data_IF_395549970176
#
_entry.id   IF_395549970176
#
_cell.length_a   1.000
_cell.length_b   1.000
_cell.length_c   1.000
_cell.angle_alpha   90.00
_cell.angle_beta   90.00
_cell.angle_gamma   90.00
#
_symmetry.space_group_name_H-M   'P 1'
#
loop_
_entity.id
_entity.type
_entity.pdbx_description
1 polymer ?
#
# COMPACT_ATOMS: atom_id res chain seq x y z
N UNK A 1 22.93 -23.07 6.34
CA UNK A 1 22.79 -21.40 6.20
C UNK A 1 23.23 -21.14 7.70
N UNK A 2 23.84 -20.05 8.05
CA UNK A 2 23.43 -18.80 8.99
C UNK A 2 22.44 -18.35 9.14
N UNK A 3 21.58 -18.72 9.74
CA UNK A 3 20.30 -17.51 10.05
C UNK A 3 20.36 -16.56 11.37
N UNK A 4 20.06 -15.28 11.23
CA UNK A 4 19.80 -14.48 12.61
C UNK A 4 17.97 -14.37 13.08
N UNK A 5 17.66 -14.39 13.52
CA UNK A 5 16.35 -13.76 13.84
C UNK A 5 16.66 -12.22 14.49
N UNK A 6 15.20 -11.28 13.74
CA UNK A 6 14.74 -10.27 14.38
C UNK A 6 13.58 -9.91 14.77
N UNK A 7 13.60 -10.18 16.14
CA UNK A 7 12.23 -9.96 16.76
C UNK A 7 11.84 -11.61 17.04
N UNK A 8 10.30 -11.42 17.58
CA UNK A 8 10.03 -12.40 17.77
C UNK A 8 8.54 -12.45 18.28
N UNK A 9 7.87 -13.55 17.20
CA UNK A 9 6.31 -14.33 17.24
C UNK A 9 6.07 -15.83 16.70
N UNK A 10 5.33 -16.62 17.03
CA UNK A 10 4.96 -17.47 16.51
C UNK A 10 5.53 -18.00 15.50
N UNK A 11 5.26 -17.29 14.55
CA UNK A 11 5.25 -17.68 13.33
C UNK A 11 7.23 -17.84 12.89
N UNK A 12 8.34 -16.84 13.50
CA UNK A 12 9.32 -16.32 13.55
C UNK A 12 9.88 -18.13 14.34
N UNK A 13 9.16 -18.43 15.66
CA UNK A 13 9.35 -19.76 16.19
C UNK A 13 9.47 -20.64 14.95
N UNK A 14 8.10 -21.09 14.23
CA UNK A 14 7.71 -22.03 13.25
C UNK A 14 9.30 -22.16 12.00
N UNK A 15 9.39 -20.57 11.92
CA UNK A 15 10.10 -20.90 10.63
C UNK A 15 11.86 -21.51 11.10
N UNK A 16 12.11 -21.17 12.37
CA UNK A 16 13.33 -21.18 12.97
C UNK A 16 13.36 -22.68 13.12
N UNK A 17 12.76 -23.32 13.48
CA UNK A 17 12.58 -25.04 13.86
C UNK A 17 12.36 -25.28 12.75
N UNK A 18 11.62 -25.16 11.33
CA UNK A 18 11.78 -25.50 9.85
C UNK A 18 13.37 -25.57 9.65
N UNK A 19 13.70 -24.26 9.64
CA UNK A 19 15.41 -24.08 9.27
C UNK A 19 16.25 -24.75 10.04
N UNK A 20 16.18 -25.67 11.11
CA UNK A 20 16.74 -26.58 12.06
C UNK A 20 16.41 -27.86 11.56
N UNK A 21 15.48 -28.07 11.12
CA UNK A 21 14.89 -29.60 10.61
C UNK A 21 15.44 -29.10 9.42
N UNK A 22 15.60 -28.12 8.46
CA UNK A 22 16.48 -28.41 7.13
C UNK A 22 18.16 -28.19 7.12
N UNK A 23 18.38 -28.47 8.55
CA UNK A 23 19.99 -28.38 8.76
C UNK A 23 20.62 -27.37 8.57
N UNK A 24 19.63 -26.03 8.81
CA UNK A 24 20.11 -24.55 9.37
C UNK A 24 20.69 -24.41 10.41
N UNK A 25 21.59 -23.02 10.76
CA UNK A 25 21.64 -22.79 11.78
C UNK A 25 21.26 -21.57 12.73
N UNK A 26 20.73 -21.71 13.95
CA UNK A 26 20.18 -20.10 14.25
C UNK A 26 21.50 -19.58 15.04
N UNK A 27 22.17 -18.54 14.46
CA UNK A 27 23.14 -18.28 14.98
C UNK A 27 23.36 -16.74 16.07
N UNK A 28 21.86 -16.33 15.85
CA UNK A 28 21.91 -15.17 16.62
C UNK A 28 19.78 -14.86 16.51
N UNK A 29 19.69 -13.72 17.79
CA UNK A 29 18.48 -13.60 18.25
C UNK A 29 18.42 -11.70 18.67
N UNK A 30 18.23 -10.86 17.86
CA UNK A 30 18.19 -9.78 18.37
C UNK A 30 16.50 -9.26 18.61
N UNK A 31 16.48 -8.25 19.40
CA UNK A 31 15.33 -7.47 19.95
C UNK A 31 14.34 -8.37 20.60
N UNK A 32 14.94 -9.41 20.96
CA UNK A 32 14.30 -10.91 21.65
C UNK A 32 14.98 -10.39 23.83
N UNK A 33 14.03 -11.00 24.25
CA UNK A 33 13.99 -11.48 25.71
C UNK A 33 14.87 -12.56 25.71
N UNK A 34 15.44 -13.04 26.84
CA UNK A 34 16.11 -13.75 27.08
C UNK A 34 15.10 -15.39 27.16
N UNK A 35 13.76 -14.91 27.24
CA UNK A 35 13.14 -15.92 27.63
C UNK A 35 12.78 -16.64 25.98
N UNK A 36 12.44 -15.42 25.97
CA UNK A 36 11.88 -15.57 24.30
C UNK A 36 13.18 -16.52 23.76
N UNK A 37 14.58 -15.75 23.65
CA UNK A 37 15.43 -16.41 23.07
C UNK A 37 15.68 -18.05 23.78
N UNK A 38 15.10 -18.60 25.07
CA UNK A 38 14.88 -19.94 24.62
C UNK A 38 13.76 -20.80 24.37
N UNK A 39 12.81 -20.10 23.77
CA UNK A 39 12.15 -20.92 23.53
C UNK A 39 12.30 -20.98 21.80
N UNK A 40 13.10 -20.53 21.12
CA UNK A 40 14.10 -20.72 20.05
C UNK A 40 14.52 -22.52 20.38
N UNK A 41 14.37 -23.05 20.05
CA UNK A 41 14.36 -24.47 19.45
C UNK A 41 16.10 -25.39 20.43
N UNK A 42 16.79 -24.06 19.79
CA UNK A 42 18.40 -23.95 20.09
C UNK A 42 18.80 -22.68 20.51
N UNK A 43 19.51 -22.06 21.64
CA UNK A 43 20.00 -20.95 22.27
C UNK A 43 20.40 -20.44 21.06
N UNK A 44 20.61 -19.34 20.88
CA UNK A 44 20.94 -18.55 19.93
C UNK A 44 22.57 -18.02 20.39
N UNK A 45 23.68 -18.56 19.76
CA UNK A 45 25.32 -18.39 19.92
C UNK A 45 25.43 -16.38 20.22
N UNK A 46 24.36 -15.63 19.75
CA UNK A 46 24.52 -13.96 20.38
C UNK A 46 22.70 -14.05 20.61
N UNK A 47 22.75 -12.90 21.56
CA UNK A 47 21.29 -12.40 21.96
C UNK A 47 22.27 -11.16 22.47
N UNK A 48 21.38 -9.50 21.94
CA UNK A 48 21.35 -8.49 22.59
C UNK A 48 20.75 -7.85 21.62
N UNK A 49 21.07 -6.28 21.85
CA UNK A 49 20.57 -5.32 21.23
C UNK A 49 21.30 -4.57 19.66
N UNK A 50 22.59 -5.48 19.59
CA UNK A 50 23.38 -5.08 18.81
C UNK A 50 23.35 -5.95 17.01
N UNK A 51 22.35 -5.63 16.58
CA UNK A 51 21.55 -5.82 15.65
C UNK A 51 22.54 -5.55 14.02
N UNK A 52 23.41 -3.89 14.39
CA UNK A 52 24.21 -3.74 13.23
C UNK A 52 25.02 -4.75 12.81
N UNK A 53 25.57 -5.28 13.42
CA UNK A 53 26.72 -6.51 13.18
C UNK A 53 26.08 -7.62 12.22
N UNK A 54 24.96 -7.51 11.52
CA UNK A 54 24.33 -8.01 10.60
C UNK A 54 24.39 -7.65 9.32
N UNK A 55 24.57 -5.89 9.31
CA UNK A 55 25.10 -5.04 8.17
C UNK A 55 26.32 -5.62 7.30
N UNK A 56 27.51 -6.03 8.36
CA UNK A 56 29.06 -6.88 7.72
C UNK A 56 28.79 -7.94 6.62
N UNK A 57 27.68 -9.12 6.81
CA UNK A 57 27.08 -10.13 6.01
C UNK A 57 28.36 -11.50 6.72
N UNK A 58 29.19 -11.04 7.26
CA UNK A 58 30.34 -12.33 8.01
C UNK A 58 29.71 -13.13 9.20
N UNK A 59 28.42 -12.50 9.92
CA UNK A 59 27.67 -12.88 10.86
C UNK A 59 26.67 -13.73 10.51
N UNK A 60 25.85 -13.86 9.46
CA UNK A 60 25.04 -14.23 9.05
C UNK A 60 24.64 -14.57 7.67
N UNK A 61 24.19 -15.58 7.22
CA UNK A 61 23.79 -15.81 5.30
C UNK A 61 22.58 -14.90 5.13
N UNK A 62 21.58 -15.10 5.88
CA UNK A 62 20.38 -14.30 5.72
C UNK A 62 19.58 -13.94 7.19
N UNK A 63 18.13 -13.24 7.13
CA UNK A 63 17.86 -12.50 8.49
C UNK A 63 16.67 -12.93 8.32
N UNK A 64 15.50 -13.51 9.60
CA UNK A 64 14.13 -13.60 9.55
C UNK A 64 13.73 -12.70 10.88
N UNK A 65 12.71 -11.62 9.98
CA UNK A 65 11.92 -10.54 10.58
C UNK A 65 10.52 -10.96 10.71
N UNK A 66 10.58 -10.93 12.48
CA UNK A 66 9.16 -11.04 13.21
C UNK A 66 7.89 -9.98 12.09
N UNK A 67 6.61 -10.18 12.03
CA UNK A 67 5.70 -9.23 11.96
C UNK A 67 5.01 -8.28 13.82
N UNK A 68 5.71 -8.89 14.66
CA UNK A 68 5.00 -8.19 15.86
C UNK A 68 5.55 -6.91 16.42
N UNK A 69 6.27 -6.36 15.62
CA UNK A 69 6.72 -4.78 15.96
C UNK A 69 6.90 -3.79 14.75
N UNK A 70 6.03 -2.62 14.70
CA UNK A 70 5.83 -1.54 13.56
C UNK A 70 6.44 -0.26 14.01
N UNK A 71 7.61 -0.96 14.89
CA UNK A 71 8.55 0.49 15.78
C UNK A 71 9.35 1.40 14.94
N UNK A 72 9.51 2.55 14.76
CA UNK A 72 10.60 3.45 13.73
C UNK A 72 11.99 2.87 13.93
N UNK A 73 12.06 2.30 15.18
CA UNK A 73 13.54 1.31 15.29
C UNK A 73 13.25 0.20 14.01
N UNK A 74 12.34 -0.45 14.31
CA UNK A 74 12.10 -1.38 13.16
C UNK A 74 11.96 -0.88 11.32
N UNK A 75 11.57 -0.26 11.51
CA UNK A 75 11.49 0.62 9.90
C UNK A 75 13.31 1.14 9.56
N UNK A 76 13.49 1.89 10.52
CA UNK A 76 15.36 1.96 10.70
C UNK A 76 16.20 0.60 10.24
N UNK A 77 15.97 -0.31 10.97
CA UNK A 77 16.36 -1.96 10.51
C UNK A 77 16.32 -2.27 9.34
N UNK A 78 15.46 -2.40 9.03
CA UNK A 78 14.50 -2.86 7.56
C UNK A 78 15.47 -1.70 6.16
N UNK A 79 15.49 -1.04 6.57
CA UNK A 79 16.05 0.31 5.62
C UNK A 79 17.68 -0.08 5.93
N UNK A 80 18.34 -0.10 6.63
CA UNK A 80 19.66 -0.64 6.83
C UNK A 80 19.86 -1.98 6.65
N UNK A 81 19.13 -2.84 6.75
CA UNK A 81 19.48 -4.20 6.00
C UNK A 81 19.47 -4.25 4.78
N UNK A 82 18.25 -3.81 4.25
CA UNK A 82 17.96 -3.54 2.69
C UNK A 82 19.32 -2.84 1.74
N UNK A 83 19.70 -1.72 2.87
CA UNK A 83 20.82 -1.01 1.92
C UNK A 83 22.24 -2.22 2.08
N UNK A 84 22.48 -2.64 2.59
CA UNK A 84 23.44 -3.78 2.90
C UNK A 84 23.18 -4.60 2.09
N UNK A 85 21.90 -4.89 1.14
CA UNK A 85 21.42 -6.47 0.74
C UNK A 85 21.62 -7.33 1.37
N UNK A 86 21.47 -7.27 3.03
CA UNK A 86 21.24 -8.55 3.61
C UNK A 86 20.02 -9.25 3.51
N UNK A 87 20.09 -10.74 2.56
CA UNK A 87 18.89 -11.58 2.40
C UNK A 87 18.05 -11.95 3.61
N UNK A 88 16.22 -11.60 3.08
CA UNK A 88 16.07 -11.16 4.15
C UNK A 88 14.65 -12.33 4.18
N UNK A 89 13.92 -12.82 5.04
CA UNK A 89 12.86 -13.37 5.13
C UNK A 89 11.65 -12.78 6.25
N UNK A 90 10.73 -12.60 5.44
CA UNK A 90 9.90 -11.18 6.52
C UNK A 90 8.59 -12.05 6.67
N UNK A 91 8.05 -12.07 8.38
CA UNK A 91 6.71 -12.68 8.02
C UNK A 91 5.76 -11.11 8.01
N UNK A 92 4.46 -11.68 7.40
CA UNK A 92 3.32 -10.80 6.58
C UNK A 92 2.94 -10.59 7.71
N UNK A 93 2.22 -9.42 7.96
CA UNK A 93 2.97 -7.90 7.22
C UNK A 93 3.93 -7.61 8.35
N UNK A 94 5.43 -6.81 7.75
CA UNK A 94 6.81 -7.11 8.30
C UNK A 94 6.49 -5.21 8.94
N UNK A 95 5.93 -4.50 8.07
CA UNK A 95 6.00 -2.96 8.14
C UNK A 95 4.90 -2.53 7.76
N UNK A 96 4.25 -1.04 7.60
CA UNK A 96 3.69 -0.20 7.22
C UNK A 96 3.53 -0.12 5.43
N UNK A 97 2.49 0.26 4.97
CA UNK A 97 2.17 0.19 3.47
C UNK A 97 3.33 0.66 2.56
N UNK A 98 3.33 2.25 3.41
CA UNK A 98 4.45 3.49 3.39
C UNK A 98 5.78 2.92 2.98
N UNK A 99 6.10 2.06 3.67
CA UNK A 99 7.39 1.56 4.46
C UNK A 99 7.69 0.25 3.02
N UNK A 100 6.53 -0.64 3.11
CA UNK A 100 6.60 -1.77 2.25
C UNK A 100 7.46 -1.01 0.70
N UNK A 101 6.71 -0.09 0.13
CA UNK A 101 6.61 0.74 -1.22
C UNK A 101 8.39 1.13 -0.98
N UNK A 102 8.82 2.12 0.12
CA UNK A 102 10.47 2.26 0.65
C UNK A 102 11.12 1.27 0.03
N UNK A 103 11.09 0.39 0.68
CA UNK A 103 12.03 -0.86 0.64
C UNK A 103 11.94 -1.42 -0.38
N UNK A 104 10.96 -1.42 -1.45
CA UNK A 104 10.87 -2.37 -2.63
C UNK A 104 11.80 -1.07 -3.37
N UNK A 105 11.56 -0.11 -3.14
CA UNK A 105 12.38 1.03 -4.29
C UNK A 105 14.33 0.83 -3.44
N UNK A 106 14.33 0.60 -2.31
CA UNK A 106 15.97 0.35 -2.08
C UNK A 106 16.09 -0.86 -2.38
N UNK A 107 15.19 -1.64 -2.56
CA UNK A 107 15.97 -3.49 -3.01
C UNK A 107 15.94 -3.37 -4.29
N UNK A 108 15.35 -2.97 -5.17
CA UNK A 108 15.72 -2.44 -6.90
C UNK A 108 17.26 -1.81 -7.11
N UNK A 109 16.85 -1.29 -6.35
CA UNK A 109 18.49 -0.49 -6.47
C UNK A 109 19.57 -1.23 -5.81
N UNK A 110 19.56 -2.26 -4.70
CA UNK A 110 20.52 -2.87 -4.28
C UNK A 110 20.59 -4.56 -4.46
N UNK A 111 19.55 -4.62 -5.32
CA UNK A 111 19.41 -6.27 -5.35
C UNK A 111 19.22 -7.12 -4.14
N UNK A 112 18.67 -6.38 -2.76
CA UNK A 112 18.53 -7.45 -2.01
C UNK A 112 17.28 -8.95 -1.96
N UNK A 113 17.20 -9.84 -1.51
CA UNK A 113 16.83 -10.58 -1.98
C UNK A 113 16.03 -11.00 -0.41
N UNK A 114 14.40 -10.53 -0.67
CA UNK A 114 13.60 -10.53 -0.26
C UNK A 114 12.06 -11.90 -0.28
N UNK A 115 12.35 -12.49 0.89
CA UNK A 115 11.67 -13.84 0.55
C UNK A 115 10.15 -13.47 1.80
N UNK A 116 8.92 -13.37 1.62
CA UNK A 116 7.89 -13.71 2.17
C UNK A 116 7.04 -14.41 2.56
N UNK A 117 7.34 -14.52 4.05
CA UNK A 117 6.62 -15.96 4.61
C UNK A 117 4.93 -14.98 4.83
N UNK A 118 4.04 -15.79 4.98
CA UNK A 118 2.44 -15.75 5.02
C UNK A 118 1.92 -17.11 5.11
N UNK A 119 1.82 -16.97 6.31
CA UNK A 119 0.85 -18.24 7.09
C UNK A 119 0.33 -18.96 6.55
N UNK A 120 0.16 -20.24 5.75
CA UNK A 120 -1.34 -20.50 5.29
C UNK A 120 -1.29 -20.24 3.57
N UNK A 121 -0.77 -19.45 2.85
CA UNK A 121 -0.77 -19.10 1.77
C UNK A 121 -0.07 -20.71 1.11
N UNK A 122 0.70 -21.54 1.68
CA UNK A 122 1.39 -22.99 0.68
C UNK A 122 0.50 -23.82 1.54
N UNK A 123 -0.66 -23.86 2.19
CA UNK A 123 -1.48 -25.12 2.70
C UNK A 123 -1.95 -25.66 1.63
N UNK A 124 -1.90 -27.15 1.76
CA UNK A 124 -2.02 -27.65 0.39
C UNK A 124 -3.85 -27.55 0.35
N UNK A 125 -4.36 -27.16 1.21
CA UNK A 125 -5.97 -26.99 1.15
C UNK A 125 -6.40 -25.89 0.16
N UNK A 126 -5.04 -25.04 0.46
CA UNK A 126 -5.25 -23.19 -0.06
C UNK A 126 -4.37 -23.91 -1.83
N UNK A 127 -3.45 -24.63 -1.52
CA UNK A 127 -3.34 -25.14 -3.29
C UNK A 127 -4.30 -26.03 -3.95
N UNK A 128 -5.13 -26.95 -2.73
CA UNK A 128 -6.35 -27.34 -3.69
C UNK A 128 -7.60 -26.60 -4.21
N UNK A 129 -7.80 -25.31 -3.27
CA UNK A 129 -8.68 -24.00 -3.63
C UNK A 129 -8.62 -23.66 -4.64
N UNK A 130 -7.25 -23.37 -4.69
CA UNK A 130 -6.34 -22.75 -6.18
C UNK A 130 -6.71 -23.29 -7.72
N UNK A 131 -6.61 -24.51 -7.48
CA UNK A 131 -6.59 -25.48 -8.24
C UNK A 131 -7.94 -25.71 -8.94
N UNK A 132 -8.88 -26.02 -8.20
CA UNK A 132 -10.24 -25.73 -8.14
C UNK A 132 -11.20 -24.23 -9.06
N UNK A 133 -10.54 -23.28 -8.62
CA UNK A 133 -11.02 -22.12 -8.79
C UNK A 133 -10.49 -22.50 -10.23
N UNK A 134 -8.98 -22.40 -10.73
CA UNK A 134 -8.30 -22.78 -12.12
C UNK A 134 -8.95 -23.69 -12.90
N UNK A 135 -9.34 -24.27 -12.97
CA UNK A 135 -10.49 -24.93 -13.51
C UNK A 135 -11.83 -24.66 -14.39
N UNK A 136 -11.80 -23.38 -13.90
CA UNK A 136 -12.97 -22.58 -14.52
C UNK A 136 -14.80 -23.07 -14.63
N UNK A 137 -15.28 -23.21 -15.25
CA UNK A 137 -16.59 -24.07 -15.70
C UNK A 137 -16.47 -25.35 -15.60
N UNK A 138 -15.45 -26.01 -15.85
CA UNK A 138 -15.16 -27.65 -15.75
C UNK A 138 -15.04 -27.77 -14.03
N UNK A 139 -14.84 -26.82 -13.25
CA UNK A 139 -14.86 -26.68 -11.64
C UNK A 139 -15.95 -27.79 -10.98
N UNK A 140 -16.03 -28.08 -9.73
CA UNK A 140 -16.85 -28.61 -9.61
C UNK A 140 -17.86 -27.25 -8.62
N UNK A 141 -17.35 -26.18 -8.25
CA UNK A 141 -17.86 -25.41 -8.07
C UNK A 141 -18.71 -24.09 -9.40
N UNK A 142 -17.94 -24.82 -10.65
CA UNK A 142 -18.38 -23.78 -12.06
C UNK A 142 -17.34 -22.76 -11.96
N UNK A 143 -17.44 -21.52 -12.40
CA UNK A 143 -16.76 -20.41 -12.41
C UNK A 143 -16.97 -19.56 -11.47
N UNK A 144 -15.47 -19.01 -10.24
CA UNK A 144 -15.53 -18.75 -9.61
C UNK A 144 -16.43 -17.03 -9.52
N UNK A 145 -17.35 -16.96 -8.73
CA UNK A 145 -18.29 -15.53 -8.72
C UNK A 145 -18.04 -14.71 -7.58
N UNK A 146 -17.71 -14.97 -6.37
CA UNK A 146 -17.08 -14.17 -5.44
C UNK A 146 -16.31 -14.99 -4.05
N UNK A 147 -15.59 -14.67 -3.41
CA UNK A 147 -14.94 -15.01 -2.33
C UNK A 147 -15.47 -14.46 -1.19
N UNK A 148 -15.82 -15.02 0.15
CA UNK A 148 -16.10 -14.80 1.27
C UNK A 148 -15.58 -14.88 2.15
N UNK A 149 -14.49 -14.37 3.15
CA UNK A 149 -13.98 -14.56 4.38
C UNK A 149 -14.75 -13.78 5.43
N UNK A 150 -15.07 -14.69 6.28
CA UNK A 150 -15.91 -14.16 7.76
C UNK A 150 -14.39 -14.71 8.50
N UNK A 151 -14.59 -13.75 9.49
CA UNK A 151 -13.32 -13.96 10.56
C UNK A 151 -13.84 -13.30 11.94
N UNK A 152 -13.25 -14.38 12.89
CA UNK A 152 -13.53 -14.03 14.26
C UNK A 152 -12.77 -13.44 15.25
N UNK A 153 -12.59 -12.71 16.06
CA UNK A 153 -11.16 -12.86 16.52
C UNK A 153 -11.76 -11.92 18.03
N UNK A 154 -10.76 -12.51 19.10
CA UNK A 154 -11.30 -12.29 20.46
C UNK A 154 -10.57 -10.56 20.89
N UNK A 155 -9.53 -10.25 19.86
CA UNK A 155 -9.21 -8.74 20.28
C UNK A 155 -9.54 -7.96 18.90
N UNK A 156 -10.34 -7.37 19.16
CA UNK A 156 -10.45 -6.01 17.50
C UNK A 156 -10.05 -4.57 17.54
N UNK A 157 -8.46 -4.73 18.61
CA UNK A 157 -8.18 -3.69 18.22
C UNK A 157 -7.52 -3.20 16.29
N UNK A 158 -7.46 -2.09 16.26
CA UNK A 158 -7.13 -1.71 14.88
C UNK A 158 -6.31 -1.95 14.35
N UNK A 159 -5.03 -2.07 15.07
CA UNK A 159 -3.68 -3.07 14.58
C UNK A 159 -3.90 -4.46 13.82
N UNK A 160 -4.26 -4.79 15.33
CA UNK A 160 -4.26 -5.98 15.10
C UNK A 160 -5.48 -6.42 13.95
N UNK A 161 -6.50 -6.43 13.44
CA UNK A 161 -7.48 -6.29 12.51
C UNK A 161 -7.01 -5.86 11.26
N UNK A 162 -6.23 -5.19 11.25
CA UNK A 162 -5.17 -4.55 9.71
C UNK A 162 -4.32 -5.49 9.40
N UNK A 163 -3.61 -5.85 10.70
CA UNK A 163 -2.75 -6.66 10.22
C UNK A 163 -3.04 -8.17 9.86
N UNK A 164 -4.68 -8.67 10.35
CA UNK A 164 -4.91 -10.24 9.71
C UNK A 164 -5.37 -9.65 7.94
N UNK A 165 -6.28 -8.73 8.34
CA UNK A 165 -7.28 -8.56 7.07
C UNK A 165 -5.97 -7.96 5.94
N UNK A 166 -4.59 -7.33 6.30
CA UNK A 166 -3.37 -7.99 5.35
C UNK A 166 -3.07 -9.36 5.16
N UNK A 167 -3.28 -9.79 5.89
CA UNK A 167 -3.02 -11.56 5.76
C UNK A 167 -3.69 -12.27 4.76
N UNK A 168 -5.20 -12.00 4.73
CA UNK A 168 -6.63 -11.93 4.72
C UNK A 168 -6.67 -12.06 2.72
N UNK A 169 -6.15 -11.03 2.53
CA UNK A 169 -6.09 -10.20 1.49
C UNK A 169 -5.06 -10.96 0.34
N UNK A 170 -4.23 -11.51 1.23
CA UNK A 170 -3.04 -12.18 0.69
C UNK A 170 -4.17 -13.48 -0.43
N UNK A 171 -4.67 -14.10 0.58
CA UNK A 171 -4.97 -15.51 0.35
C UNK A 171 -6.04 -14.73 -0.71
N UNK A 172 -6.89 -13.98 -0.68
CA UNK A 172 -7.64 -13.61 -1.42
C UNK A 172 -7.10 -13.47 -3.01
N UNK A 173 -5.89 -12.84 -3.06
CA UNK A 173 -5.38 -12.30 -4.13
C UNK A 173 -4.86 -13.81 -4.71
N UNK A 174 -4.69 -14.40 -4.14
CA UNK A 174 -3.63 -15.69 -4.88
C UNK A 174 -4.89 -16.84 -5.06
N UNK A 175 -6.21 -16.20 -4.73
CA UNK A 175 -7.17 -17.36 -5.53
C UNK A 175 -7.81 -15.92 -6.57
N UNK A 176 -8.32 -14.91 -6.81
CA UNK A 176 -8.61 -13.69 -7.80
C UNK A 176 -7.49 -12.67 -8.84
N UNK A 177 -6.50 -12.68 -8.18
CA UNK A 177 -5.01 -12.00 -8.71
C UNK A 177 -5.18 -10.73 -8.17
N UNK A 178 -4.39 -9.80 -9.19
CA UNK A 178 -4.49 -8.69 -8.42
C UNK A 178 -5.90 -7.65 -8.43
N UNK A 179 -6.10 -6.93 -6.99
CA UNK A 179 -7.24 -6.37 -6.41
C UNK A 179 -7.45 -5.14 -7.23
N UNK A 180 -8.27 -4.45 -8.17
CA UNK A 180 -8.34 -3.01 -8.86
C UNK A 180 -8.91 -1.92 -7.73
N UNK A 181 -10.04 -2.91 -6.47
CA UNK A 181 -10.99 -1.54 -5.97
C UNK A 181 -11.07 -2.30 -4.60
N UNK A 182 -11.72 -1.10 -3.40
CA UNK A 182 -11.47 -1.50 -2.50
C UNK A 182 -12.79 -0.98 -2.06
N UNK A 183 -13.62 -1.34 -1.47
CA UNK A 183 -14.69 -0.41 -0.53
C UNK A 183 -14.62 -0.82 1.04
N UNK A 184 -15.03 -0.23 2.21
CA UNK A 184 -15.13 -0.70 3.57
C UNK A 184 -16.28 0.26 4.21
N UNK A 185 -16.91 -0.48 4.96
CA UNK A 185 -18.43 -0.42 5.94
C UNK A 185 -17.97 -0.93 6.79
N UNK A 186 -17.88 -0.29 8.33
CA UNK A 186 -17.41 -0.33 9.98
C UNK A 186 -17.34 0.94 10.37
N UNK A 187 -17.00 0.88 11.59
CA UNK A 187 -16.58 2.02 12.83
C UNK A 187 -16.09 3.54 11.89
N UNK A 188 -15.73 4.30 12.84
CA UNK A 188 -14.82 5.72 12.31
C UNK A 188 -13.85 5.02 12.24
N UNK A 189 -13.37 6.09 10.88
CA UNK A 189 -11.87 5.54 10.16
C UNK A 189 -10.73 5.87 11.76
N UNK A 190 -10.96 6.31 12.72
CA UNK A 190 -10.40 6.82 13.83
C UNK A 190 -10.35 5.94 14.86
N UNK A 191 -11.93 5.17 14.78
CA UNK A 191 -12.12 4.60 16.00
C UNK A 191 -10.88 3.42 16.71
N UNK A 192 -10.54 3.22 17.88
CA UNK A 192 -9.41 2.33 18.42
C UNK A 192 -9.82 0.95 18.20
N UNK A 193 -11.10 0.59 18.18
CA UNK A 193 -11.75 -0.71 18.27
C UNK A 193 -12.09 -0.84 16.34
N UNK A 194 -12.04 -1.89 15.75
CA UNK A 194 -12.79 -2.23 13.99
C UNK A 194 -14.01 -3.29 14.31
N UNK A 195 -14.87 -2.96 15.28
CA UNK A 195 -16.25 -3.73 15.33
C UNK A 195 -16.56 -3.83 14.33
N UNK A 196 -16.92 -5.31 13.14
CA UNK A 196 -17.99 -5.56 12.52
C UNK A 196 -17.12 -4.68 10.93
N UNK A 197 -16.13 -4.78 10.98
CA UNK A 197 -14.93 -4.10 9.67
C UNK A 197 -16.04 -5.12 8.67
N UNK A 198 -16.65 -4.64 7.58
CA UNK A 198 -16.84 -5.16 6.58
C UNK A 198 -15.67 -4.41 5.57
N UNK A 199 -15.52 -5.40 4.55
CA UNK A 199 -14.15 -4.91 3.28
C UNK A 199 -14.30 -5.92 2.51
N UNK A 200 -14.91 -4.98 1.19
CA UNK A 200 -15.32 -5.43 -0.10
C UNK A 200 -14.59 -5.20 -1.28
N UNK A 201 -13.37 -5.97 -2.13
CA UNK A 201 -12.36 -5.83 -3.13
C UNK A 201 -13.20 -6.65 -4.06
N UNK A 202 -13.02 -5.79 -5.18
CA UNK A 202 -12.93 -6.48 -6.74
C UNK A 202 -11.68 -6.73 -7.56
N UNK A 203 -11.30 -7.83 -8.17
CA UNK A 203 -10.00 -7.91 -9.40
C UNK A 203 -10.60 -7.33 -10.37
N UNK A 204 -9.61 -7.62 -11.99
CA UNK A 204 -10.09 -6.50 -12.79
C UNK A 204 -11.15 -7.44 -13.51
N UNK A 205 -11.24 -8.55 -13.34
CA UNK A 205 -12.38 -9.70 -13.84
C UNK A 205 -13.88 -9.24 -13.34
N UNK A 206 -13.83 -8.39 -12.34
CA UNK A 206 -14.73 -7.90 -12.08
C UNK A 206 -15.64 -9.15 -10.74
N UNK A 207 -14.47 -9.99 -9.61
CA UNK A 207 -14.93 -10.96 -9.70
C UNK A 207 -14.68 -10.22 -7.85
N UNK A 208 -15.65 -10.92 -7.18
CA UNK A 208 -16.01 -9.80 -5.42
C UNK A 208 -15.41 -10.57 -4.83
N UNK A 209 -14.72 -10.03 -3.72
CA UNK A 209 -13.82 -11.03 -2.79
C UNK A 209 -14.83 -9.82 -1.34
N UNK A 210 -15.41 -10.28 -0.28
CA UNK A 210 -16.29 -10.04 0.75
C UNK A 210 -15.06 -10.42 2.14
N UNK A 211 -14.77 -9.55 2.91
CA UNK A 211 -14.22 -10.10 4.13
C UNK A 211 -14.84 -9.24 5.13
N UNK A 212 -14.79 -9.83 6.26
CA UNK A 212 -15.48 -9.66 7.58
C UNK A 212 -15.08 -10.28 8.68
N UNK A 213 -14.90 -9.30 9.70
CA UNK A 213 -14.51 -9.77 10.76
C UNK A 213 -15.80 -9.63 12.24
N UNK A 214 -15.83 -10.84 12.71
CA UNK A 214 -16.91 -10.87 13.95
C UNK A 214 -15.96 -11.00 15.58
N UNK A 215 -17.27 -11.02 16.40
CA UNK A 215 -16.36 -11.21 17.21
C UNK A 215 -16.77 -12.57 18.20
N UNK A 216 -15.74 -13.35 19.04
CA UNK A 216 -15.51 -14.48 19.78
C UNK A 216 -14.69 -14.07 21.12
N UNK A 217 -15.88 -15.36 21.71
CA UNK A 217 -14.65 -15.37 23.19
C UNK A 217 -13.60 -16.43 23.19
N UNK A 218 -13.62 -17.40 22.37
CA UNK A 218 -12.78 -19.12 21.97
C UNK A 218 -11.78 -18.40 21.30
N UNK A 219 -11.51 -18.83 19.89
CA UNK A 219 -10.01 -18.71 19.63
C UNK A 219 -10.32 -18.32 18.26
N UNK A 220 -9.63 -17.43 17.44
CA UNK A 220 -9.11 -16.93 16.17
C UNK A 220 -9.37 -18.18 15.24
N UNK A 221 -10.46 -18.13 14.33
CA UNK A 221 -11.11 -18.94 13.23
C UNK A 221 -11.66 -18.33 12.35
N UNK A 222 -11.36 -18.50 10.96
CA UNK A 222 -12.32 -18.18 9.52
C UNK A 222 -12.23 -18.99 9.05
N UNK A 223 -13.74 -18.69 8.24
CA UNK A 223 -14.05 -19.45 6.79
C UNK A 223 -14.17 -18.78 5.78
N UNK A 224 -13.37 -19.27 4.67
CA UNK A 224 -13.25 -18.76 3.56
C UNK A 224 -14.50 -19.42 2.93
N UNK A 225 -15.22 -18.86 1.96
CA UNK A 225 -16.37 -19.42 1.17
C UNK A 225 -16.24 -19.17 0.06
N UNK A 226 -15.98 -19.51 -1.44
CA UNK A 226 -15.72 -19.77 -2.36
C UNK A 226 -17.04 -19.88 -3.01
N UNK A 227 -18.27 -18.91 -3.75
CA UNK A 227 -18.98 -19.21 -4.66
C UNK A 227 -18.75 -19.16 -5.83
N UNK A 228 -19.60 -20.09 -6.54
CA UNK A 228 -18.95 -20.14 -8.59
C UNK A 228 -20.26 -20.78 -8.64
N UNK A 229 -20.83 -20.46 -10.01
CA UNK A 229 -21.84 -20.76 -11.08
C UNK A 229 -22.64 -21.88 -10.49
N UNK A 230 -21.89 -22.96 -10.11
CA UNK A 230 -22.51 -24.63 -10.21
C UNK A 230 -22.51 -25.15 -8.06
N UNK A 231 -21.52 -24.20 -7.36
CA UNK A 231 -21.47 -24.46 -6.05
C UNK A 231 -20.73 -23.64 -5.53
N UNK A 232 -20.23 -24.19 -4.23
CA UNK A 232 -19.76 -23.74 -3.55
C UNK A 232 -18.54 -23.93 -2.69
N UNK A 233 -17.25 -23.94 -2.74
CA UNK A 233 -16.20 -24.85 -1.91
C UNK A 233 -16.24 -23.92 -0.76
N UNK A 234 -15.60 -24.71 0.83
CA UNK A 234 -15.47 -24.20 2.06
C UNK A 234 -14.01 -24.14 2.57
N UNK A 235 -13.48 -23.36 2.93
CA UNK A 235 -12.06 -23.95 4.13
C UNK A 235 -12.49 -22.77 4.97
N UNK A 236 -12.43 -23.92 5.76
CA UNK A 236 -12.64 -23.83 7.29
C UNK A 236 -10.84 -23.18 8.16
N UNK A 237 -10.64 -22.49 8.24
CA UNK A 237 -9.53 -22.24 8.72
C UNK A 237 -9.19 -21.62 10.31
N UNK A 238 -8.74 -22.90 10.82
CA UNK A 238 -8.52 -22.86 12.47
C UNK A 238 -6.95 -22.01 12.75
N UNK A 239 -6.62 -22.11 13.93
CA UNK A 239 -5.70 -21.11 14.90
C UNK A 239 -4.33 -21.53 13.88
N UNK A 240 -4.12 -22.64 13.42
CA UNK A 240 -2.79 -22.95 12.79
C UNK A 240 -3.30 -23.80 11.62
N UNK A 241 -2.26 -23.14 10.72
CA UNK A 241 -2.30 -23.12 9.19
C UNK A 241 -2.23 -24.50 8.77
N UNK A 242 -1.70 -25.54 9.81
CA UNK A 242 -1.56 -26.84 9.68
C UNK A 242 -3.44 -27.56 9.73
N UNK A 243 -3.90 -26.63 10.82
CA UNK A 243 -5.08 -27.50 10.44
C UNK A 243 -6.74 -27.56 9.64
N UNK A 244 -6.22 -26.20 8.28
CA UNK A 244 -7.37 -25.99 7.28
C UNK A 244 -7.75 -27.28 7.10
N UNK A 245 -8.97 -26.99 6.85
CA UNK A 245 -9.98 -28.25 6.25
C UNK A 245 -10.84 -27.67 4.93
N UNK A 246 -10.81 -28.13 3.72
CA UNK A 246 -11.18 -28.05 2.74
C UNK A 246 -12.60 -28.47 2.40
N UNK A 247 -13.90 -28.49 2.01
CA UNK A 247 -14.82 -29.22 1.49
C UNK A 247 -15.41 -28.57 0.33
N UNK A 248 -15.72 -29.51 -0.59
CA UNK A 248 -16.01 -29.25 -1.48
C UNK A 248 -16.89 -30.10 -2.05
N UNK A 249 -18.36 -29.64 -2.45
CA UNK A 249 -19.82 -30.24 -3.12
C UNK A 249 -19.24 -31.51 -4.12
N UNK A 250 -19.63 -32.63 -3.67
CA UNK A 250 -19.90 -34.01 -4.62
C UNK A 250 -18.32 -34.53 -4.03
N UNK A 251 -17.40 -33.97 -3.14
CA UNK A 251 -16.20 -34.70 -3.32
C UNK A 251 -16.49 -35.26 -1.69
N UNK A 252 -17.80 -35.28 -0.81
CA UNK A 252 -17.66 -35.24 0.66
C UNK A 252 -18.07 -36.65 0.51
N UNK A 253 -18.77 -37.65 -0.49
CA UNK A 253 -19.43 -38.85 -0.28
C UNK A 253 -19.14 -40.20 -0.35
N UNK A 254 -18.19 -40.16 -1.50
CA UNK A 254 -17.91 -41.26 -1.97
C UNK A 254 -16.28 -42.01 -1.46
N UNK A 255 -15.89 -41.58 -0.51
CA UNK A 255 -14.76 -41.83 0.10
C UNK A 255 -14.13 -41.18 1.15
N UNK A 256 -14.39 -42.09 2.87
CA UNK A 256 -13.33 -41.86 4.04
C UNK A 256 -12.44 -41.71 3.75
N UNK A 257 -11.65 -42.70 2.77
CA UNK A 257 -10.20 -42.67 2.28
C UNK A 257 -9.92 -41.96 1.58
N UNK A 258 -10.56 -40.91 0.65
CA UNK A 258 -9.96 -39.96 -0.23
C UNK A 258 -10.12 -38.72 0.93
N UNK A 259 -10.40 -39.00 2.01
CA UNK A 259 -10.31 -37.64 3.08
C UNK A 259 -8.50 -37.93 3.28
N UNK A 260 -7.95 -39.40 3.52
CA UNK A 260 -6.07 -39.66 3.46
C UNK A 260 -5.87 -39.59 2.29
N UNK A 261 -6.33 -39.42 0.80
CA UNK A 261 -5.69 -39.26 -0.30
C UNK A 261 -5.01 -37.99 -0.07
N UNK A 262 -5.04 -36.93 0.98
CA UNK A 262 -4.45 -36.07 1.10
C UNK A 262 -2.62 -36.57 1.20
N UNK A 263 -2.46 -37.76 1.33
CA UNK A 263 -1.22 -38.06 1.60
C UNK A 263 0.18 -37.79 0.55
N UNK A 264 0.05 -36.79 0.06
CA UNK A 264 1.11 -35.80 -0.42
C UNK A 264 1.38 -34.78 0.68
N UNK A 265 3.01 -35.91 0.96
CA UNK A 265 3.63 -35.07 2.25
C UNK A 265 3.00 -33.72 2.57
N UNK A 266 2.68 -33.43 3.40
CA UNK A 266 1.98 -32.24 3.63
C UNK A 266 3.33 -31.08 4.45
N UNK A 267 3.31 -30.53 3.16
CA UNK A 267 4.78 -29.79 3.14
C UNK A 267 4.35 -28.12 3.82
N UNK A 268 5.15 -28.59 5.13
CA UNK A 268 5.14 -27.43 5.89
C UNK A 268 5.74 -26.10 5.25
N UNK A 269 4.28 -25.00 5.40
CA UNK A 269 4.54 -23.91 4.81
C UNK A 269 6.01 -22.87 5.05
N UNK A 270 6.33 -22.87 6.97
CA UNK A 270 7.25 -22.96 6.97
C UNK A 270 8.64 -23.50 6.72
N UNK A 271 9.07 -24.70 6.13
CA UNK A 271 10.23 -24.81 5.49
C UNK A 271 10.27 -24.76 3.80
N UNK A 272 8.63 -24.93 3.29
CA UNK A 272 8.70 -23.82 1.95
C UNK A 272 9.39 -23.04 1.50
N UNK A 273 8.94 -22.15 2.86
CA UNK A 273 9.78 -20.44 3.08
C UNK A 273 11.30 -20.44 3.13
N UNK A 274 11.71 -21.80 4.16
CA UNK A 274 13.04 -21.90 4.13
C UNK A 274 13.79 -22.10 2.38
N UNK A 275 13.23 -22.96 2.22
CA UNK A 275 13.60 -23.81 0.90
C UNK A 275 13.84 -22.53 -0.05
N UNK A 276 12.86 -21.43 -0.11
CA UNK A 276 12.49 -20.28 -1.06
C UNK A 276 13.22 -19.57 -0.43
N UNK A 277 14.27 -19.17 0.58
CA UNK A 277 14.70 -18.32 1.20
C UNK A 277 16.17 -18.56 0.32
N UNK A 278 16.61 -20.40 0.75
CA UNK A 278 17.76 -20.43 0.11
C UNK A 278 18.09 -20.79 -1.15
N UNK A 279 16.78 -20.44 -1.89
CA UNK A 279 16.83 -20.75 -3.53
C UNK A 279 17.34 -18.70 -4.36
N UNK A 280 16.38 -18.27 -2.89
CA UNK A 280 16.63 -16.78 -3.50
C UNK A 280 18.19 -16.19 -3.29
N UNK A 281 18.59 -16.93 -2.27
CA UNK A 281 20.64 -16.91 -2.10
C UNK A 281 21.29 -17.23 -3.15
N UNK A 282 20.64 -18.53 -4.01
CA UNK A 282 21.42 -18.98 -5.14
C UNK A 282 21.20 -18.14 -6.29
N UNK A 283 19.99 -16.70 -5.94
CA UNK A 283 20.09 -16.13 -7.18
C UNK A 283 18.69 -16.55 -8.48
N UNK A 284 17.98 -17.69 -7.57
CA UNK A 284 16.30 -17.71 -7.73
C UNK A 284 15.45 -17.27 -7.83
N UNK A 285 14.71 -16.67 -9.10
CA UNK A 285 13.06 -15.78 -8.81
C UNK A 285 12.59 -17.08 -7.66
N UNK A 286 11.93 -15.96 -6.66
CA UNK A 286 11.20 -16.41 -5.94
C UNK A 286 9.99 -16.04 -5.88
N UNK A 287 8.71 -16.62 -5.53
CA UNK A 287 7.12 -15.85 -5.62
C UNK A 287 6.33 -16.44 -4.08
N UNK A 288 5.79 -15.38 -3.81
CA UNK A 288 5.43 -14.27 -4.43
C UNK A 288 6.91 -12.99 -4.69
N UNK A 289 6.49 -12.75 -5.33
CA UNK A 289 8.15 -11.18 -5.49
C UNK A 289 7.63 -10.27 -4.18
N UNK A 290 8.30 -9.45 -4.04
CA UNK A 290 8.40 -8.62 -3.15
C UNK A 290 7.29 -7.37 -3.51
N UNK A 291 7.69 -7.18 -4.90
CA UNK A 291 6.27 -5.99 -5.54
C UNK A 291 4.21 -6.55 -5.30
N UNK A 292 4.61 -7.71 -5.69
CA UNK A 292 3.33 -8.25 -5.39
C UNK A 292 2.50 -8.15 -3.74
N UNK A 293 3.68 -8.10 -3.15
CA UNK A 293 3.14 -7.62 -1.51
C UNK A 293 2.88 -6.79 -1.42
N UNK A 294 3.71 -5.92 -1.62
CA UNK A 294 3.60 -3.97 -1.81
C UNK A 294 1.83 -3.82 -3.18
N UNK A 295 1.72 -4.20 -3.56
CA UNK A 295 0.60 -4.05 -4.37
C UNK A 295 -0.64 -4.98 -2.80
N UNK A 296 -0.66 -5.79 -2.43
CA UNK A 296 -1.56 -6.38 -1.08
C UNK A 296 -1.48 -5.18 -0.07
N UNK A 297 -0.12 -4.69 -0.09
CA UNK A 297 -0.86 -3.59 1.23
C UNK A 297 -0.89 -2.24 0.72
N UNK A 298 -1.52 -1.95 -0.60
CA UNK A 298 -1.98 -0.96 -0.59
C UNK A 298 -3.62 -1.06 -0.66
N UNK A 299 -4.26 -2.30 -0.22
CA UNK A 299 -5.20 -2.36 0.25
C UNK A 299 -5.42 -1.65 1.96
N UNK A 300 -4.36 -1.99 2.53
CA UNK A 300 -4.31 -1.44 4.10
C UNK A 300 -4.17 0.22 4.16
N UNK A 301 -3.68 0.31 3.20
CA UNK A 301 -3.23 2.24 2.64
C UNK A 301 -5.12 2.95 2.46
N UNK A 302 -5.46 2.14 1.50
CA UNK A 302 -6.37 2.40 1.13
C UNK A 302 -8.01 2.71 2.06
N UNK A 303 -7.42 1.82 3.01
CA UNK A 303 -8.41 1.49 3.99
C UNK A 303 -9.05 2.87 4.66
N UNK A 304 -8.47 3.49 6.02
CA UNK A 304 -8.35 4.40 6.36
C UNK A 304 -9.33 5.73 5.27
N UNK A 305 -8.86 5.76 4.00
CA UNK A 305 -9.85 6.32 3.33
C UNK A 305 -11.52 5.38 2.57
N UNK A 306 -11.34 4.84 2.59
CA UNK A 306 -12.56 4.30 2.00
C UNK A 306 -13.24 4.07 3.23
N UNK A 307 -13.25 3.79 4.35
CA UNK A 307 -14.11 3.88 6.01
C UNK A 307 -14.63 5.15 5.81
N UNK A 308 -13.91 6.44 5.77
CA UNK A 308 -13.88 7.90 5.58
C UNK A 308 -15.11 8.26 5.06
N UNK A 309 -14.30 7.98 3.29
CA UNK A 309 -15.85 8.21 2.08
C UNK A 309 -16.65 7.40 1.74
N UNK A 310 -16.98 6.50 2.49
CA UNK A 310 -18.30 5.08 2.44
C UNK A 310 -17.91 4.76 1.00
N UNK A 311 -16.90 4.37 -0.03
CA UNK A 311 -16.85 4.56 -1.31
C UNK A 311 -15.73 4.00 -1.58
N UNK A 312 -15.86 3.20 -2.62
CA UNK A 312 -15.47 2.00 -3.49
C UNK A 312 -13.72 3.22 -4.02
N UNK A 313 -12.57 2.85 -3.51
CA UNK A 313 -11.32 3.15 -4.03
C UNK A 313 -10.61 2.13 -4.77
N UNK A 314 -10.35 3.14 -5.78
CA UNK A 314 -9.34 2.42 -6.91
C UNK A 314 -7.77 2.46 -6.45
N UNK A 315 -7.53 0.93 -6.44
CA UNK A 315 -6.06 0.64 -6.09
C UNK A 315 -5.48 1.08 -7.16
N UNK A 316 -3.85 1.14 -6.98
CA UNK A 316 -2.96 1.68 -7.84
C UNK A 316 -1.78 0.56 -8.15
N UNK A 317 -2.47 -0.40 -9.20
CA UNK A 317 -1.62 -1.49 -9.92
C UNK A 317 -0.74 -1.00 -10.65
N UNK A 318 0.40 -0.13 -10.86
CA UNK A 318 0.81 0.69 -10.88
C UNK A 318 2.28 -0.18 -10.59
N UNK A 319 3.22 -0.40 -11.50
CA UNK A 319 4.49 -0.76 -10.84
C UNK A 319 4.80 0.44 -10.80
N UNK A 320 5.86 0.74 -9.65
CA UNK A 320 6.53 1.78 -9.73
C UNK A 320 8.11 2.02 -10.14
N UNK A 321 7.42 2.71 -11.61
CA UNK A 321 8.69 2.92 -12.69
C UNK A 321 9.11 4.26 -12.42
N UNK A 322 10.02 4.13 -13.10
CA UNK A 322 10.86 5.19 -13.25
C UNK A 322 10.07 6.13 -14.23
N UNK A 323 9.84 5.37 -15.39
CA UNK A 323 9.27 6.02 -16.62
C UNK A 323 7.89 6.43 -16.12
N UNK A 324 7.16 6.43 -15.46
CA UNK A 324 5.75 6.84 -14.69
C UNK A 324 6.33 8.41 -14.28
N UNK A 325 7.45 8.44 -13.05
CA UNK A 325 7.76 9.47 -12.29
C UNK A 325 8.81 10.57 -13.88
N UNK A 326 8.93 9.83 -14.46
CA UNK A 326 10.17 10.84 -15.63
C UNK A 326 8.77 11.32 -16.59
N UNK A 327 7.49 10.59 -16.90
CA UNK A 327 6.37 11.11 -17.78
C UNK A 327 5.99 12.45 -16.74
N UNK A 328 5.75 12.44 -15.34
CA UNK A 328 4.97 13.13 -14.43
C UNK A 328 6.06 14.33 -14.58
N UNK A 329 7.45 14.36 -14.25
CA UNK A 329 8.29 15.29 -14.42
C UNK A 329 8.91 15.51 -16.23
N UNK A 330 8.42 15.25 -16.79
CA UNK A 330 8.31 15.89 -18.06
C UNK A 330 6.94 16.71 -18.68
N UNK A 331 6.14 16.20 -18.12
CA UNK A 331 5.05 17.06 -18.33
C UNK A 331 4.76 17.88 -17.24
N UNK A 332 5.42 18.22 -16.33
CA UNK A 332 5.58 19.07 -15.02
C UNK A 332 6.14 20.31 -15.64
N UNK A 333 7.65 19.75 -16.26
CA UNK A 333 8.44 20.60 -16.57
C UNK A 333 8.23 20.86 -17.83
N UNK A 334 7.62 20.61 -19.01
CA UNK A 334 6.66 20.68 -20.12
C UNK A 334 6.05 21.99 -19.49
N UNK A 335 4.71 21.85 -18.68
CA UNK A 335 3.77 22.81 -18.47
C UNK A 335 4.84 23.88 -18.04
N UNK A 336 5.46 23.87 -17.26
CA UNK A 336 6.36 24.87 -16.79
C UNK A 336 6.98 25.79 -17.77
N UNK A 337 7.92 25.15 -18.78
CA UNK A 337 8.54 25.74 -19.71
C UNK A 337 7.63 26.72 -20.26
N UNK A 338 6.31 26.21 -21.08
CA UNK A 338 5.20 26.92 -21.57
C UNK A 338 4.62 28.08 -20.51
N UNK A 339 4.62 28.32 -19.08
CA UNK A 339 4.12 29.10 -18.35
C UNK A 339 5.09 29.99 -18.54
N UNK A 340 6.42 29.83 -18.42
CA UNK A 340 7.73 30.70 -18.49
C UNK A 340 7.96 31.69 -19.52
N UNK A 341 7.53 30.63 -20.82
CA UNK A 341 7.46 31.47 -22.35
C UNK A 341 6.29 31.95 -22.08
N UNK A 342 5.11 31.96 -21.41
CA UNK A 342 3.86 32.78 -21.60
C UNK A 342 4.06 34.08 -20.86
N UNK A 343 4.85 33.83 -19.53
CA UNK A 343 5.19 34.87 -18.55
C UNK A 343 6.19 35.92 -19.54
N UNK A 344 7.28 35.34 -19.96
CA UNK A 344 8.12 36.47 -20.95
C UNK A 344 7.31 37.38 -21.70
N UNK A 345 6.55 36.58 -22.78
CA UNK A 345 5.79 37.06 -23.51
C UNK A 345 4.99 38.15 -23.31
N UNK A 346 3.91 37.87 -21.53
CA UNK A 346 3.35 39.08 -21.08
C UNK A 346 4.14 40.36 -20.42
N UNK A 347 5.40 39.61 -20.01
CA UNK A 347 6.38 40.84 -19.50
C UNK A 347 6.93 41.84 -20.87
N UNK A 348 7.40 41.27 -21.59
CA UNK A 348 7.60 41.87 -23.22
C UNK A 348 6.57 42.67 -23.47
N UNK A 349 5.45 42.36 -23.32
CA UNK A 349 3.78 43.07 -23.81
C UNK A 349 3.85 44.34 -22.82
N UNK A 350 4.22 43.98 -21.31
CA UNK A 350 3.83 45.72 -20.60
C UNK A 350 5.53 46.20 -20.60
N UNK A 351 6.86 45.65 -20.75
CA UNK A 351 7.49 46.64 -21.33
C UNK A 351 7.54 47.50 -22.33
N UNK A 352 6.98 47.11 -23.48
CA UNK A 352 6.63 47.59 -24.95
C UNK A 352 5.81 48.50 -24.33
N UNK A 353 4.53 48.18 -23.87
CA UNK A 353 3.55 48.92 -23.47
C UNK A 353 3.69 50.68 -22.60
N UNK A 354 4.66 50.20 -21.39
CA UNK A 354 5.01 51.23 -20.86
C UNK A 354 6.35 52.33 -21.62
N UNK A 355 7.05 51.84 -22.91
CA UNK A 355 8.00 52.31 -23.54
C UNK A 355 7.56 53.51 -24.42
N UNK A 356 6.22 53.57 -24.67
CA UNK A 356 4.92 54.50 -25.11
C UNK A 356 4.45 55.60 -24.32
N UNK A 357 4.87 56.67 -23.97
CA UNK A 357 4.77 58.00 -24.94
C UNK A 357 5.98 58.73 -24.61
N UNK A 358 7.62 58.72 -24.96
CA UNK A 358 8.52 59.65 -23.98
C UNK A 358 9.10 60.66 -25.87
N UNK A 359 8.62 60.17 -26.54
CA UNK A 359 9.31 61.05 -27.82
C UNK A 359 7.92 62.32 -28.60
N UNK A 360 7.73 63.17 -28.09
CA UNK A 360 7.05 64.20 -28.22
C UNK A 360 7.32 65.39 -27.66
N UNK A 361 8.61 66.08 -27.28
CA UNK A 361 8.97 67.60 -27.40
C UNK A 361 9.62 67.40 -28.46
N UNK A 362 11.14 66.88 -28.76
CA UNK A 362 11.92 66.92 -29.80
C UNK A 362 11.28 67.21 -31.18
N UNK A 363 10.56 66.92 -31.46
CA UNK A 363 9.20 67.05 -32.88
C UNK A 363 9.14 68.30 -33.17
N UNK A 364 8.40 69.18 -32.13
CA UNK A 364 8.39 70.15 -31.50
C UNK A 364 9.11 71.50 -31.88
N UNK A 365 10.47 70.83 -31.19
CA UNK A 365 11.58 71.98 -31.87
C UNK A 365 12.15 71.87 -33.36
N UNK A 366 11.95 70.74 -33.62
CA UNK A 366 12.23 70.85 -35.23
C UNK A 366 11.21 70.92 -36.18
N UNK A 367 9.78 70.84 -36.11
CA UNK A 367 9.06 71.91 -36.89
C UNK A 367 9.27 73.28 -36.35
N UNK A 368 9.17 73.90 -35.69
CA UNK A 368 9.14 75.34 -35.37
C UNK A 368 10.55 75.95 -35.98
N UNK A 369 11.50 75.27 -36.90
CA UNK A 369 12.90 75.67 -37.64
C UNK A 369 12.42 75.03 -39.32
N UNK A 370 11.27 74.80 -39.88
CA UNK A 370 10.81 74.13 -40.66
C UNK A 370 9.47 74.89 -41.37
N UNK A 371 9.35 75.87 -40.73
CA UNK A 371 7.86 76.42 -41.24
C UNK A 371 8.37 77.47 -42.35
N UNK A 372 9.22 77.31 -43.47
CA UNK A 372 9.98 78.18 -44.32
C UNK A 372 9.58 77.03 -45.97
N UNK A 373 9.46 76.26 -45.97
CA UNK A 373 9.05 75.76 -47.16
C UNK A 373 7.60 74.32 -46.93
N UNK A 374 6.64 74.96 -47.27
CA UNK A 374 5.29 73.78 -47.77
C UNK A 374 5.89 73.48 -49.46
N UNK A 375 5.55 72.19 -49.86
CA UNK A 375 4.48 71.78 -50.12
C UNK A 375 4.49 70.41 -50.23
N UNK A 376 3.60 69.27 -49.98
CA UNK A 376 2.87 68.36 -50.15
C UNK A 376 4.08 66.91 -50.37
N UNK A 377 4.03 65.78 -49.50
CA UNK A 377 3.34 64.88 -49.19
C UNK A 377 3.01 64.24 -48.16
N UNK A 378 1.77 63.97 -47.78
CA UNK A 378 1.31 63.11 -46.45
C UNK A 378 0.39 62.10 -47.10
N UNK A 379 1.17 61.17 -47.26
CA UNK A 379 0.03 59.44 -47.58
C UNK A 379 -0.24 59.23 -45.68
N UNK A 380 -1.38 59.39 -45.28
CA UNK A 380 -1.62 58.85 -44.18
C UNK A 380 -1.67 57.01 -43.33
N UNK A 381 -0.66 56.94 -42.90
CA UNK A 381 -0.45 55.81 -42.45
C UNK A 381 -1.68 55.45 -41.36
N UNK A 382 -2.35 54.55 -41.77
CA UNK A 382 -3.55 53.85 -40.62
C UNK A 382 -3.11 53.51 -39.30
N UNK A 383 -3.85 54.79 -38.35
CA UNK A 383 -3.48 54.46 -36.69
C UNK A 383 -4.08 53.35 -36.33
N UNK A 384 -3.84 52.32 -36.26
CA UNK A 384 -4.85 50.80 -36.40
C UNK A 384 -5.26 50.93 -34.37
N UNK A 385 -6.31 51.21 -34.05
CA UNK A 385 -7.09 51.37 -32.39
C UNK A 385 -6.49 50.51 -31.07
N UNK A 386 -5.76 51.16 -30.17
CA UNK A 386 -4.99 49.94 -29.39
C UNK A 386 -5.86 49.27 -28.72
N UNK A 387 -7.16 49.22 -28.75
CA UNK A 387 -7.75 47.83 -28.44
C UNK A 387 -7.53 46.87 -28.86
N UNK A 388 -7.00 46.69 -30.64
CA UNK A 388 -6.57 45.69 -30.99
C UNK A 388 -5.35 45.29 -30.83
N UNK A 389 -4.42 45.96 -30.54
CA UNK A 389 -3.31 45.74 -29.83
C UNK A 389 -2.97 44.80 -28.77
N UNK A 390 -3.90 45.39 -27.68
CA UNK A 390 -4.28 44.57 -26.01
C UNK A 390 -5.20 43.18 -26.44
N UNK A 391 -5.28 43.34 -27.53
CA UNK A 391 -5.75 41.65 -27.59
C UNK A 391 -5.45 40.39 -26.89
N UNK A 392 -4.30 40.05 -27.03
CA UNK A 392 -3.61 38.76 -26.26
C UNK A 392 -3.87 39.61 -24.55
N UNK A 393 -3.85 40.21 -24.24
CA UNK A 393 -3.76 40.67 -22.75
C UNK A 393 -4.94 40.11 -22.07
N UNK A 394 -6.11 40.55 -22.88
CA UNK A 394 -7.71 40.45 -22.32
C UNK A 394 -7.76 38.56 -21.65
N UNK A 395 -7.20 37.92 -22.24
CA UNK A 395 -7.40 36.24 -22.00
C UNK A 395 -6.72 36.26 -20.62
N UNK A 396 -5.53 36.40 -20.46
CA UNK A 396 -4.87 36.18 -19.61
C UNK A 396 -5.36 36.74 -18.15
N UNK A 397 -5.64 38.55 -18.58
CA UNK A 397 -6.21 39.03 -17.29
C UNK A 397 -7.29 38.63 -17.13
N UNK A 398 -8.50 38.09 -17.76
CA UNK A 398 -9.33 37.27 -17.31
C UNK A 398 -9.58 36.05 -16.78
N UNK A 399 -8.43 35.17 -17.15
CA UNK A 399 -8.19 34.01 -16.65
C UNK A 399 -7.29 34.38 -14.95
N UNK A 400 -6.25 35.28 -15.12
CA UNK A 400 -5.84 35.04 -13.92
C UNK A 400 -6.92 36.07 -12.16
N UNK A 401 -8.24 36.26 -13.46
CA UNK A 401 -9.13 37.19 -12.35
C UNK A 401 -10.29 36.11 -12.00
N UNK A 402 -10.35 35.23 -12.95
CA UNK A 402 -10.90 33.78 -12.77
C UNK A 402 -10.60 32.92 -11.72
N UNK A 403 -8.88 32.85 -11.41
CA UNK A 403 -8.03 31.98 -10.82
C UNK A 403 -8.31 32.60 -9.34
N UNK A 404 -8.30 33.98 -9.32
CA UNK A 404 -8.52 34.98 -8.18
C UNK A 404 -9.71 34.28 -7.35
N UNK A 405 -10.94 34.75 -8.01
CA UNK A 405 -11.67 34.31 -7.29
C UNK A 405 -12.19 32.88 -6.67
N UNK A 406 -11.51 31.85 -7.67
CA UNK A 406 -11.48 30.83 -7.16
C UNK A 406 -11.26 29.89 -5.99
N UNK A 407 -9.71 30.81 -5.61
CA UNK A 407 -8.96 31.35 -4.54
C UNK A 407 -9.89 31.89 -3.53
N UNK A 408 -10.38 32.99 -3.60
CA UNK A 408 -11.34 33.90 -2.61
C UNK A 408 -12.65 33.01 -2.37
N UNK A 409 -12.90 32.21 -3.27
CA UNK A 409 -14.40 31.54 -3.17
C UNK A 409 -14.62 30.53 -2.21
N UNK A 410 -12.94 29.57 -2.32
CA UNK A 410 -12.90 28.71 -0.95
C UNK A 410 -13.35 29.26 0.13
N UNK A 411 -14.75 29.20 0.60
CA UNK A 411 -14.69 29.70 2.05
C UNK A 411 -13.92 28.61 2.47
N UNK A 412 -13.64 29.11 3.97
CA UNK A 412 -12.93 28.24 5.03
C UNK A 412 -14.39 27.25 5.40
N UNK A 413 -13.78 26.12 5.14
CA UNK A 413 -14.63 24.96 5.43
C UNK A 413 -14.76 24.63 7.15
N UNK A 414 -15.78 25.78 7.63
CA UNK A 414 -15.70 26.22 9.31
C UNK A 414 -15.73 24.85 10.04
N UNK A 415 -14.48 24.39 10.47
CA UNK A 415 -14.22 23.30 11.67
C UNK A 415 -15.11 23.37 12.38
N UNK A 416 -16.21 22.10 12.31
CA UNK A 416 -17.15 22.50 13.41
C UNK A 416 -16.88 21.40 14.45
N UNK A 417 -15.57 21.74 15.40
CA UNK A 417 -14.61 20.73 15.99
C UNK A 417 -14.85 21.52 17.20
N UNK A 418 -15.85 22.54 17.59
CA UNK A 418 -15.68 23.62 18.71
C UNK A 418 -17.24 23.03 19.12
N UNK A 419 -17.78 22.57 18.91
CA UNK A 419 -19.25 22.59 19.12
C UNK A 419 -19.58 21.07 20.24
N UNK A 420 -18.58 20.10 20.25
CA UNK A 420 -18.57 18.64 20.80
C UNK A 420 -17.72 18.74 22.23
N UNK A 421 -17.31 20.22 22.71
CA UNK A 421 -16.27 20.02 24.05
C UNK A 421 -17.67 21.02 25.17
N UNK A 422 -18.66 21.42 24.56
CA UNK A 422 -19.63 21.80 25.75
C UNK A 422 -20.61 20.37 26.09
N UNK A 423 -20.57 19.81 25.39
CA UNK A 423 -21.87 18.83 26.44
C UNK A 423 -21.28 17.25 27.17
N UNK A 424 -20.61 17.74 27.17
CA UNK A 424 -19.73 16.45 27.99
C UNK A 424 -19.42 16.91 29.40
N UNK A 425 -19.32 18.22 29.95
CA UNK A 425 -19.36 18.89 31.57
C UNK A 425 -20.58 18.43 32.62
N UNK A 426 -21.80 18.54 31.79
CA UNK A 426 -22.78 18.42 32.92
C UNK A 426 -23.15 16.74 33.76
N UNK A 427 -22.29 16.31 33.44
CA UNK A 427 -23.02 14.73 34.22
C UNK A 427 -22.29 14.46 34.69
N UNK A 428 -22.34 14.30 36.39
CA UNK A 428 -21.14 13.79 37.72
C UNK A 428 -22.49 13.89 38.72
N UNK A 429 -23.17 13.09 38.74
CA UNK A 429 -23.62 12.00 39.79
C UNK A 429 -23.16 11.72 40.74
N UNK A 430 -22.89 11.74 41.74
CA UNK A 430 -22.12 10.74 42.52
C UNK A 430 -23.20 9.23 42.90
N UNK A 431 -22.12 8.07 43.29
CA UNK A 431 -23.20 6.80 43.50
C UNK A 431 -23.73 7.06 45.04
N UNK A 432 -24.92 5.60 45.19
CA UNK A 432 -25.35 5.70 45.93
C UNK A 432 -24.77 5.12 47.79
N UNK A 433 -25.27 5.64 48.48
CA UNK A 433 -24.05 4.50 49.64
C UNK A 433 -24.43 2.90 49.86
N UNK A 434 -23.51 2.40 50.09
CA UNK A 434 -23.91 0.74 49.86
C UNK A 434 -24.63 0.66 51.43
N UNK A 435 -25.54 -0.29 51.63
CA UNK A 435 -26.15 -0.53 53.15
C UNK A 435 -25.85 -2.73 52.95
#
# INVERSE_FOLDING_TARGET
MKLACLGFDADVIRLAEAARQAGHAIVAAFDVTSAQASELAAPPAATGDDWESLLHGTFADAVIVSAADYSDRRADQLRKLTQAAVPLLLVHPVCEPILAFELEMIRSDTNCRMVTYFPGVRQAAMARLAEVIGQGDASPIGRAEQVIIERTMPRREREMVMRQLSRDMELVRQLLGSLRNVSAVGPEHDAATYENLVVTAANEQDQLARWSVAPTLDADEAVLTVWGSAGRARLTMSGSPDDWQLTIPGEADSNPASRQASDAPRRDDAAAAIDELALAIAGRRTRPEWNELCRTMEVMDAMPVALRRGRKIELYGEEPSESGTFKGIMSAGGCGILMIVLLMFVVGSVIEGFRLPMRKSEVAATIASQADTAVADQSATPRWPLWLRLWPVYPLALFLVLQFLLIVSKKPKRNSASDSERASAHDSNPPPPKR
#
